data_IF_869217737498
#
_entry.id   IF_869217737498
#
_cell.length_a   1.000
_cell.length_b   1.000
_cell.length_c   1.000
_cell.angle_alpha   90.00
_cell.angle_beta   90.00
_cell.angle_gamma   90.00
#
_symmetry.space_group_name_H-M   'P 1'
#
loop_
_entity.id
_entity.type
_entity.pdbx_description
1 polymer ?
#
# COMPACT_ATOMS: atom_id res chain seq x y z
N UNK A 1 24.96 -9.43 3.29
CA UNK A 1 23.75 -9.23 3.21
C UNK A 1 23.16 -8.45 4.41
N UNK A 2 22.38 -7.88 4.73
CA UNK A 2 22.53 -6.44 5.63
C UNK A 2 21.17 -6.81 6.38
N UNK A 3 21.29 -7.70 7.38
CA UNK A 3 20.28 -7.92 8.04
C UNK A 3 18.66 -7.18 8.63
N UNK A 4 19.25 -5.09 7.87
CA UNK A 4 18.28 -4.47 8.15
C UNK A 4 17.25 -4.85 6.57
N UNK A 5 18.00 -5.67 5.60
CA UNK A 5 17.04 -5.78 4.62
C UNK A 5 15.92 -7.08 5.10
N UNK A 6 16.41 -7.75 5.51
CA UNK A 6 15.60 -8.91 6.48
C UNK A 6 15.06 -8.38 7.29
N UNK A 7 14.88 -7.37 8.19
CA UNK A 7 13.80 -6.96 9.27
C UNK A 7 13.17 -6.22 8.43
N UNK A 8 13.23 -5.70 7.82
CA UNK A 8 12.15 -5.07 6.49
C UNK A 8 11.43 -6.31 6.23
N UNK A 9 11.87 -6.71 5.35
CA UNK A 9 10.95 -7.82 4.67
C UNK A 9 10.27 -8.33 5.84
N UNK A 10 10.70 -8.68 6.93
CA UNK A 10 9.75 -9.50 7.92
C UNK A 10 9.10 -8.71 8.44
N UNK A 11 8.75 -7.07 8.44
CA UNK A 11 7.59 -6.62 8.73
C UNK A 11 6.70 -6.47 7.81
N UNK A 12 7.04 -5.85 6.49
CA UNK A 12 6.62 -6.21 5.21
C UNK A 12 5.81 -7.69 5.18
N UNK A 13 5.88 -8.68 6.00
CA UNK A 13 5.23 -9.93 5.93
C UNK A 13 4.11 -9.89 6.65
N UNK A 14 4.34 -9.33 8.12
CA UNK A 14 3.61 -9.42 8.94
C UNK A 14 2.23 -8.37 8.40
N UNK A 15 2.83 -7.24 8.19
CA UNK A 15 2.16 -6.04 7.33
C UNK A 15 0.99 -6.71 6.89
N UNK A 16 1.53 -7.49 5.38
CA UNK A 16 0.54 -7.59 4.68
C UNK A 16 -0.19 -9.25 5.25
N UNK A 17 0.29 -10.04 5.83
CA UNK A 17 -0.12 -11.41 6.80
C UNK A 17 -1.66 -10.45 6.80
N UNK A 18 -1.53 -9.48 8.02
CA UNK A 18 -2.36 -8.99 8.89
C UNK A 18 -3.52 -7.76 7.68
N UNK A 19 -3.05 -7.41 6.89
CA UNK A 19 -4.04 -6.59 5.67
C UNK A 19 -4.57 -7.79 5.00
N UNK A 20 -4.32 -9.34 4.43
CA UNK A 20 -4.59 -10.10 4.14
C UNK A 20 -6.24 -10.80 4.47
N UNK A 21 -5.78 -10.40 6.55
CA UNK A 21 -6.58 -11.06 7.14
C UNK A 21 -8.23 -10.42 6.88
N UNK A 22 -8.37 -8.92 6.68
CA UNK A 22 -9.32 -7.82 6.70
C UNK A 22 -10.67 -8.02 5.74
N UNK A 23 -9.43 -9.36 4.31
CA UNK A 23 -10.81 -9.74 3.54
C UNK A 23 -11.49 -8.25 2.93
N UNK A 24 -10.84 -7.67 2.54
CA UNK A 24 -10.93 -6.16 1.49
C UNK A 24 -11.16 -6.37 0.51
N UNK A 25 -12.34 -6.05 -0.63
CA UNK A 25 -12.61 -6.73 -1.52
C UNK A 25 -11.46 -5.81 -2.41
N UNK A 26 -11.28 -6.76 -3.68
CA UNK A 26 -9.95 -6.83 -4.82
C UNK A 26 -9.95 -5.40 -5.64
N UNK A 27 -11.46 -4.66 -5.42
CA UNK A 27 -11.04 -3.02 -5.97
C UNK A 27 -10.24 -2.33 -4.95
N UNK A 28 -10.78 -2.36 -3.70
CA UNK A 28 -10.22 -1.49 -2.72
C UNK A 28 -8.54 -1.83 -2.51
N UNK A 29 -8.45 -2.88 -2.33
CA UNK A 29 -7.21 -3.44 -2.48
C UNK A 29 -5.96 -2.66 -3.79
N UNK A 30 -7.13 -2.83 -4.80
CA UNK A 30 -6.37 -1.46 -6.03
C UNK A 30 -6.26 -0.34 -5.80
N UNK A 31 -7.45 0.22 -5.57
CA UNK A 31 -7.58 1.67 -4.83
C UNK A 31 -6.36 2.04 -3.77
N UNK A 32 -6.56 1.11 -2.79
CA UNK A 32 -5.17 1.55 -2.22
C UNK A 32 -4.10 1.28 -2.25
N UNK A 33 -3.70 0.29 -3.25
CA UNK A 33 -2.35 0.38 -3.90
C UNK A 33 -1.95 1.63 -5.10
N UNK A 34 -3.27 2.20 -5.49
CA UNK A 34 -2.88 3.15 -6.48
C UNK A 34 -2.36 4.52 -5.25
N UNK A 35 -3.30 4.86 -4.68
CA UNK A 35 -3.42 5.92 -3.54
C UNK A 35 -1.99 5.94 -3.01
N UNK A 36 -1.66 4.78 -2.52
CA UNK A 36 -0.31 5.12 -1.76
C UNK A 36 1.08 4.96 -2.66
N UNK A 37 1.21 4.57 -4.04
CA UNK A 37 1.56 5.15 -4.89
C UNK A 37 1.87 6.09 -5.48
N UNK A 38 0.38 7.21 -5.75
CA UNK A 38 0.69 8.40 -6.22
C UNK A 38 1.03 8.70 -4.96
N UNK A 39 0.64 8.92 -3.63
CA UNK A 39 1.47 9.79 -2.44
C UNK A 39 2.73 9.81 -2.48
N UNK A 40 3.51 8.34 -2.81
CA UNK A 40 5.02 8.15 -3.22
C UNK A 40 5.68 8.71 -3.80
N UNK A 41 4.89 9.13 -4.94
CA UNK A 41 5.26 10.27 -6.16
C UNK A 41 5.70 11.24 -5.67
N UNK A 42 4.38 11.96 -5.51
CA UNK A 42 3.76 13.53 -5.43
C UNK A 42 3.55 13.98 -3.74
N UNK A 43 4.23 13.17 -2.79
CA UNK A 43 4.31 13.70 -1.37
C UNK A 43 3.14 14.24 -0.76
N UNK A 44 1.74 14.07 -1.47
CA UNK A 44 0.45 14.71 -1.50
C UNK A 44 -0.62 13.93 -1.62
N UNK A 45 -1.75 14.00 -0.95
CA UNK A 45 -2.95 13.16 -1.80
C UNK A 45 -3.29 13.29 -3.11
N UNK A 46 -3.27 12.62 -3.88
CA UNK A 46 -3.53 13.04 -5.36
C UNK A 46 -5.04 12.89 -5.86
N UNK A 47 -5.67 13.34 -6.69
CA UNK A 47 -7.01 13.83 -6.82
C UNK A 47 -7.66 12.51 -7.01
N UNK A 48 -8.94 12.54 -6.59
CA UNK A 48 -10.04 10.96 -6.94
C UNK A 48 -9.71 10.41 -7.96
N UNK A 49 -9.96 11.31 -9.11
CA UNK A 49 -10.33 10.98 -10.62
C UNK A 49 -8.76 10.21 -10.92
N UNK A 50 -7.58 10.50 -10.71
CA UNK A 50 -6.52 10.05 -10.67
C UNK A 50 -5.82 9.17 -10.11
N UNK A 51 -6.53 8.83 -8.36
CA UNK A 51 -6.50 7.63 -8.19
C UNK A 51 -7.30 6.47 -9.11
N UNK A 52 -8.28 6.68 -9.09
CA UNK A 52 -9.71 5.91 -9.72
C UNK A 52 -9.29 5.11 -10.99
N UNK A 53 -7.62 6.31 -11.54
CA UNK A 53 -7.53 5.95 -12.99
C UNK A 53 -6.50 4.61 -12.90
N UNK A 54 -5.43 5.01 -12.08
CA UNK A 54 -4.40 3.67 -11.58
C UNK A 54 -5.13 2.63 -10.83
N UNK A 55 -6.14 2.51 -9.97
CA UNK A 55 -7.06 1.43 -9.60
C UNK A 55 -7.41 0.49 -10.64
N UNK A 56 -7.91 1.21 -11.50
CA UNK A 56 -8.51 0.60 -12.32
C UNK A 56 -7.61 -0.24 -13.80
N UNK A 57 -6.35 0.68 -13.94
CA UNK A 57 -5.05 0.26 -14.19
C UNK A 57 -4.61 -1.20 -13.75
N UNK A 58 -4.39 -0.87 -11.92
CA UNK A 58 -4.07 -2.13 -11.51
C UNK A 58 -4.96 -3.18 -11.26
N UNK A 59 -6.59 -3.13 -11.20
CA UNK A 59 -7.22 -4.03 -11.94
C UNK A 59 -7.46 -4.48 -12.63
N UNK A 60 -7.39 -4.02 -13.92
CA UNK A 60 -7.26 -5.13 -15.15
C UNK A 60 -5.72 -5.66 -15.22
N UNK A 61 -4.56 -5.15 -14.29
CA UNK A 61 -3.42 -5.66 -14.82
C UNK A 61 -3.40 -7.38 -13.66
N UNK A 62 -4.66 -7.57 -13.12
CA UNK A 62 -5.19 -8.81 -12.60
C UNK A 62 -4.36 -9.73 -11.32
N UNK A 63 -2.93 -8.12 -10.86
CA UNK A 63 -2.25 -8.56 -9.61
C UNK A 63 -3.00 -10.07 -8.76
N UNK A 64 -2.19 -11.20 -7.82
CA UNK A 64 -2.57 -11.90 -7.21
C UNK A 64 -3.71 -10.41 -5.58
N UNK A 65 -3.71 -11.22 -5.34
CA UNK A 65 -4.61 -10.51 -3.88
C UNK A 65 -3.24 -10.35 -2.66
N UNK A 66 -2.67 -11.24 -2.40
CA UNK A 66 -1.57 -11.58 -1.37
C UNK A 66 -0.30 -10.26 -2.08
N UNK A 67 -0.38 -10.59 -3.30
CA UNK A 67 1.09 -9.32 -4.19
C UNK A 67 0.20 -8.12 -3.77
N UNK A 68 -0.94 -7.77 -3.87
CA UNK A 68 -1.39 -6.36 -3.47
C UNK A 68 -1.72 -6.27 -2.08
N UNK A 69 -1.44 -7.38 -0.78
CA UNK A 69 -1.14 -6.98 0.26
C UNK A 69 0.20 -6.42 0.20
N UNK A 70 1.24 -7.19 -0.24
CA UNK A 70 2.30 -7.12 -0.22
C UNK A 70 2.72 -6.02 -0.44
N UNK A 71 1.96 -5.39 -1.42
CA UNK A 71 2.85 -4.20 -2.27
C UNK A 71 2.32 -2.80 -1.60
N UNK A 72 0.68 -2.74 -0.64
CA UNK A 72 0.45 -2.00 0.23
C UNK A 72 0.87 -1.83 1.51
N UNK A 73 1.55 -2.91 2.11
CA UNK A 73 2.05 -2.55 3.49
C UNK A 73 3.69 -2.23 3.19
N UNK A 74 4.75 -2.91 1.94
CA UNK A 74 5.45 -2.00 1.35
C UNK A 74 5.23 -0.59 1.70
N UNK A 75 4.58 -0.31 1.02
CA UNK A 75 4.43 1.45 0.83
C UNK A 75 4.20 1.39 2.01
N UNK A 76 2.84 1.52 2.74
CA UNK A 76 2.66 1.53 4.03
C UNK A 76 4.01 2.02 5.03
N UNK A 77 4.91 0.79 4.79
CA UNK A 77 6.49 0.96 5.70
C UNK A 77 7.27 1.93 5.32
N UNK A 78 6.74 2.40 4.53
CA UNK A 78 7.67 3.09 3.24
C UNK A 78 7.57 4.47 3.64
N UNK A 79 5.74 4.83 3.68
CA UNK A 79 5.44 6.22 3.66
C UNK A 79 5.69 5.99 5.63
N UNK A 80 5.65 5.76 6.02
CA UNK A 80 5.43 5.97 8.35
C UNK A 80 6.79 6.02 8.21
N UNK A 81 7.74 5.24 7.97
CA UNK A 81 9.10 5.52 8.09
C UNK A 81 9.69 6.99 7.62
N UNK A 82 8.63 7.59 6.81
CA UNK A 82 9.23 8.73 6.06
C UNK A 82 8.22 9.83 7.08
N UNK A 83 7.18 9.44 7.71
CA UNK A 83 5.93 9.94 8.44
C UNK A 83 6.10 9.87 10.13
N UNK A 84 7.07 9.79 10.89
CA UNK A 84 6.80 9.50 12.07
C UNK A 84 5.81 10.46 13.05
N UNK A 85 4.81 11.11 12.54
CA UNK A 85 4.02 12.28 13.27
C UNK A 85 2.26 12.01 12.59
N UNK A 86 1.60 10.62 12.14
CA UNK A 86 0.33 10.83 11.74
C UNK A 86 0.05 9.39 11.52
N UNK A 87 -0.43 8.99 12.34
CA UNK A 87 -1.18 7.35 11.92
C UNK A 87 -3.13 7.81 11.99
N UNK A 88 -3.09 9.21 12.08
CA UNK A 88 -4.53 9.59 11.73
C UNK A 88 -4.92 9.80 10.59
N UNK A 89 -4.56 9.96 9.80
CA UNK A 89 -4.60 10.62 8.23
C UNK A 89 -5.34 9.85 7.16
N UNK A 90 -5.01 8.33 7.47
CA UNK A 90 -5.49 7.53 6.57
C UNK A 90 -6.89 6.99 6.31
N UNK A 91 -7.32 7.03 7.81
CA UNK A 91 -8.53 6.11 8.12
C UNK A 91 -9.92 6.90 7.88
N UNK A 92 -10.02 8.42 7.43
CA UNK A 92 -10.63 9.84 7.85
C UNK A 92 -11.51 10.01 6.32
#
# INVERSE_FOLDING_TARGET
>A
MSKITEDLKEKINIEAYFLSQEDLPYDTLCWMLAERQLYQKIKKKAPKELIKNMAAEIFFSSPPYDVLCWLIAELNILINKGTFDDRSKFFG
#
